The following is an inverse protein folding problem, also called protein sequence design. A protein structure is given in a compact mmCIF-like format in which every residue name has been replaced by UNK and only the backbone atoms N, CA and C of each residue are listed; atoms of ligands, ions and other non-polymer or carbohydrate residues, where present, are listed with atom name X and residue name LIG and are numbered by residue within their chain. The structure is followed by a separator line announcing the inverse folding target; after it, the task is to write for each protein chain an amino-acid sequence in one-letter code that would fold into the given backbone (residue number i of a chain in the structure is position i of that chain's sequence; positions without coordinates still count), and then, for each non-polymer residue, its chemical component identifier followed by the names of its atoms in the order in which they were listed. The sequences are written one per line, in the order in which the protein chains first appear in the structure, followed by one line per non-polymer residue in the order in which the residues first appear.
data_IF_409243548099
#
_entry.id   IF_409243548099
#
_cell.length_a   1.000
_cell.length_b   1.000
_cell.length_c   1.000
_cell.angle_alpha   90.00
_cell.angle_beta   90.00
_cell.angle_gamma   90.00
#
_symmetry.space_group_name_H-M   'P 1'
#
loop_
_entity.id
_entity.type
_entity.pdbx_description
1 polymer ?
#
# COMPACT_ATOMS: atom_id res chain seq x y z
N UNK A 1 -20.27 13.95 -21.14
CA UNK A 1 -18.96 13.52 -20.51
C UNK A 1 -18.94 12.14 -20.18
N UNK A 2 -17.87 11.28 -20.35
CA UNK A 2 -17.49 9.72 -20.44
C UNK A 2 -17.80 9.74 -18.64
N UNK A 3 -18.35 8.57 -19.02
CA UNK A 3 -19.00 7.84 -17.72
C UNK A 3 -17.61 7.77 -16.35
N UNK A 4 -16.43 8.18 -16.74
CA UNK A 4 -15.26 7.93 -16.51
C UNK A 4 -14.47 9.40 -15.56
N UNK A 5 -15.42 9.96 -16.54
CA UNK A 5 -14.79 11.98 -16.31
C UNK A 5 -15.89 11.91 -14.97
N UNK A 6 -14.94 13.44 -14.44
CA UNK A 6 -15.22 13.71 -13.31
C UNK A 6 -15.00 14.86 -13.28
N UNK A 7 -16.26 16.30 -12.69
CA UNK A 7 -15.94 17.34 -12.79
C UNK A 7 -15.03 17.74 -11.48
N UNK A 8 -14.64 19.10 -11.54
CA UNK A 8 -13.53 19.62 -10.37
C UNK A 8 -14.91 20.10 -8.93
N UNK A 9 -15.36 19.99 -9.13
CA UNK A 9 -16.68 20.51 -8.47
C UNK A 9 -16.69 19.17 -7.42
N UNK A 10 -17.02 18.06 -8.28
CA UNK A 10 -17.35 16.48 -7.34
C UNK A 10 -15.87 16.28 -6.81
N UNK A 11 -14.94 16.32 -7.75
CA UNK A 11 -13.32 16.38 -7.05
C UNK A 11 -13.23 16.67 -5.77
N UNK A 12 -13.63 18.27 -5.78
CA UNK A 12 -13.26 19.31 -4.47
C UNK A 12 -13.90 18.99 -2.97
N UNK A 13 -15.18 18.26 -3.40
CA UNK A 13 -16.02 17.80 -2.55
C UNK A 13 -15.38 16.58 -1.96
N UNK A 14 -15.29 15.71 -2.73
CA UNK A 14 -14.62 14.83 -2.45
C UNK A 14 -13.27 14.63 -1.40
N UNK A 15 -12.41 15.28 -2.28
CA UNK A 15 -11.05 15.79 -1.03
C UNK A 15 -11.63 16.26 -0.12
N UNK A 16 -12.05 17.59 0.21
CA UNK A 16 -12.36 18.29 1.07
C UNK A 16 -13.33 17.71 2.03
N UNK A 17 -13.85 16.57 2.06
CA UNK A 17 -14.56 15.59 2.93
C UNK A 17 -13.11 14.61 3.56
N UNK A 18 -12.70 13.83 2.84
CA UNK A 18 -11.60 12.86 2.79
C UNK A 18 -10.31 14.12 3.96
N UNK A 19 -9.87 15.01 3.28
CA UNK A 19 -9.50 16.16 4.13
C UNK A 19 -9.95 15.71 6.06
N UNK A 20 -10.84 16.78 5.99
CA UNK A 20 -12.01 16.22 6.75
C UNK A 20 -12.02 14.75 7.85
N UNK A 21 -12.30 14.16 7.30
CA UNK A 21 -12.35 12.62 7.96
C UNK A 21 -10.85 12.24 8.25
N UNK A 22 -9.43 12.55 7.60
CA UNK A 22 -8.54 12.26 7.77
C UNK A 22 -7.36 12.74 9.35
N UNK A 23 -7.57 14.12 8.84
CA UNK A 23 -7.30 15.24 9.88
C UNK A 23 -8.13 15.06 11.46
N UNK A 24 -9.45 14.64 11.55
CA UNK A 24 -9.86 14.00 12.85
C UNK A 24 -8.90 13.91 13.62
N UNK A 25 -8.49 14.53 14.99
CA UNK A 25 -8.03 13.75 15.98
C UNK A 25 -6.70 13.22 15.58
N UNK A 26 -5.84 14.12 14.40
CA UNK A 26 -4.28 14.00 13.91
C UNK A 26 -3.93 15.72 14.61
N UNK A 27 -2.43 15.45 14.99
CA UNK A 27 -1.76 17.30 15.11
C UNK A 27 -0.86 16.53 14.69
N UNK A 28 -0.51 18.21 13.78
CA UNK A 28 0.90 18.28 12.91
C UNK A 28 2.28 18.00 14.07
N UNK A 29 3.52 18.15 13.24
CA UNK A 29 4.74 17.79 14.17
C UNK A 29 5.44 19.12 13.36
N UNK A 30 6.22 19.92 14.12
CA UNK A 30 7.50 20.60 13.61
C UNK A 30 8.80 19.62 12.90
N UNK A 31 8.71 18.49 13.65
CA UNK A 31 9.22 17.74 12.98
C UNK A 31 8.87 16.16 11.83
N UNK A 32 8.07 16.56 11.45
CA UNK A 32 6.82 15.40 10.59
C UNK A 32 7.69 14.53 9.79
N UNK A 33 7.47 13.00 9.60
CA UNK A 33 7.60 12.27 9.04
C UNK A 33 6.77 11.55 8.11
N UNK A 34 7.16 10.87 7.22
CA UNK A 34 6.22 10.24 6.03
C UNK A 34 7.00 9.53 5.64
N UNK A 35 6.31 7.88 5.80
CA UNK A 35 6.50 6.70 5.78
C UNK A 35 6.04 5.99 4.15
N UNK A 36 7.00 6.22 3.41
CA UNK A 36 6.16 5.36 1.32
C UNK A 36 6.33 3.60 2.54
N UNK A 37 5.02 3.23 2.27
CA UNK A 37 5.20 1.70 1.82
C UNK A 37 5.17 0.49 0.56
N UNK A 38 6.16 -0.64 0.53
CA UNK A 38 6.77 -1.13 -0.05
C UNK A 38 6.17 -2.82 0.03
N UNK A 39 6.44 -3.56 -1.03
CA UNK A 39 5.66 -5.02 -0.84
C UNK A 39 4.81 -5.58 -2.26
N UNK A 40 4.83 -6.35 -2.52
CA UNK A 40 3.86 -7.09 -3.16
C UNK A 40 2.43 -6.64 -2.56
N UNK A 41 1.31 -6.82 -3.82
CA UNK A 41 0.00 -7.22 -3.31
C UNK A 41 -0.55 -8.36 -2.68
N UNK A 42 -0.88 -8.80 -1.65
CA UNK A 42 -1.42 -9.80 -0.67
C UNK A 42 -0.04 -9.75 0.39
N UNK A 43 0.69 -9.02 0.14
CA UNK A 43 2.17 -9.17 1.35
C UNK A 43 1.38 -8.65 2.71
N UNK A 44 0.66 -8.01 2.87
CA UNK A 44 0.05 -8.19 4.27
C UNK A 44 0.67 -6.29 4.97
N UNK A 45 0.49 -5.15 4.19
CA UNK A 45 1.00 -3.79 4.41
C UNK A 45 -0.15 -3.04 5.64
N UNK A 46 -1.27 -3.96 5.85
CA UNK A 46 -1.79 -3.98 7.28
C UNK A 46 -1.07 -4.09 8.61
N UNK A 47 -0.32 -5.42 8.29
CA UNK A 47 0.73 -4.92 9.71
C UNK A 47 1.22 -4.22 9.91
N UNK A 48 1.97 -3.20 8.76
CA UNK A 48 2.93 -2.18 8.83
C UNK A 48 1.92 -0.93 9.47
N UNK A 49 0.49 -0.89 9.03
CA UNK A 49 -0.34 0.14 9.12
C UNK A 49 -0.56 -0.17 11.13
N UNK A 50 -0.60 -1.43 11.88
CA UNK A 50 -0.87 -1.33 13.36
C UNK A 50 0.83 -1.14 13.42
N UNK A 51 1.13 -1.52 13.27
CA UNK A 51 2.93 -1.20 13.63
C UNK A 51 3.31 0.44 13.94
N UNK A 52 2.79 1.17 12.82
CA UNK A 52 3.06 2.26 12.81
C UNK A 52 1.71 3.31 13.29
N UNK A 53 0.09 3.00 13.31
CA UNK A 53 -0.13 3.57 14.07
C UNK A 53 0.11 3.48 15.55
N UNK A 54 0.13 2.07 16.24
CA UNK A 54 1.22 2.09 17.72
C UNK A 54 1.84 2.87 17.62
N UNK A 55 3.21 3.00 16.88
CA UNK A 55 4.13 3.89 17.07
C UNK A 55 3.65 5.50 17.34
N UNK A 56 3.32 5.73 16.33
CA UNK A 56 2.64 7.36 16.53
C UNK A 56 1.46 7.20 17.57
N UNK A 57 1.22 6.33 18.13
CA UNK A 57 0.08 6.37 19.37
C UNK A 57 -1.42 7.13 18.40
N UNK A 58 -1.69 6.50 17.17
CA UNK A 58 -2.27 7.12 16.15
C UNK A 58 -2.69 8.05 15.61
N UNK A 59 -1.35 9.16 15.71
CA UNK A 59 -1.19 10.57 15.16
C UNK A 59 0.23 9.68 14.03
N UNK A 60 -1.00 9.23 13.11
CA UNK A 60 -0.59 9.14 12.22
C UNK A 60 -2.00 9.18 10.54
N UNK A 61 -1.82 9.71 9.62
CA UNK A 61 -2.48 9.78 8.88
C UNK A 61 -2.58 8.76 7.73
N UNK A 62 -3.11 7.50 7.33
CA UNK A 62 -2.90 6.65 6.22
C UNK A 62 -3.29 7.19 4.82
N UNK A 63 -2.53 7.17 3.75
CA UNK A 63 -2.95 7.64 2.32
C UNK A 63 -3.06 6.17 1.90
N UNK A 64 -4.27 5.62 1.64
CA UNK A 64 -4.91 4.47 0.46
C UNK A 64 -5.36 4.77 -0.80
N UNK A 65 -4.40 4.90 -1.41
CA UNK A 65 -5.53 5.36 -3.01
C UNK A 65 -6.59 4.38 -3.19
N UNK A 66 -6.69 3.05 -2.93
CA UNK A 66 -7.58 2.42 -3.69
C UNK A 66 -8.88 2.38 -2.96
N UNK A 67 -8.56 2.61 -1.38
CA UNK A 67 -9.60 3.49 -0.64
C UNK A 67 -10.58 4.24 -1.76
N UNK A 68 -10.34 5.54 -2.62
CA UNK A 68 -10.61 6.78 -3.52
C UNK A 68 -10.98 6.11 -4.08
N UNK A 69 -11.38 5.29 -4.93
CA UNK A 69 -11.53 4.79 -5.96
C UNK A 69 -13.15 4.99 -5.63
N UNK A 70 -13.75 4.54 -4.84
CA UNK A 70 -14.89 4.45 -4.29
C UNK A 70 -15.33 5.88 -4.38
N UNK A 71 -14.70 6.93 -3.99
CA UNK A 71 -15.37 8.20 -4.09
C UNK A 71 -15.23 9.05 -5.30
N UNK A 72 -15.46 7.95 -6.51
CA UNK A 72 -15.27 8.51 -7.78
C UNK A 72 -16.99 9.03 -8.10
N UNK A 73 -17.74 9.75 -8.67
CA UNK A 73 -19.08 10.02 -8.41
C UNK A 73 -19.72 9.43 -8.87
N UNK A 74 -19.32 8.64 -9.99
CA UNK A 74 -19.92 7.66 -10.75
C UNK A 74 -19.32 6.19 -10.69
N UNK A 75 -19.06 6.08 -9.36
CA UNK A 75 -18.14 4.71 -9.23
C UNK A 75 -19.14 3.64 -8.97
N UNK A 76 -20.48 3.49 -9.05
CA UNK A 76 -21.40 2.53 -8.77
C UNK A 76 -21.62 2.27 -10.48
N UNK A 77 -22.16 3.14 -11.51
CA UNK A 77 -22.62 3.18 -12.68
C UNK A 77 -20.80 2.54 -13.47
N UNK A 78 -19.59 2.87 -13.09
CA UNK A 78 -18.22 2.42 -14.11
C UNK A 78 -18.41 0.78 -13.52
N UNK A 79 -18.56 0.51 -11.79
CA UNK A 79 -18.84 -0.84 -11.42
C UNK A 79 -19.44 -1.61 -12.32
N UNK A 80 -20.99 -1.49 -12.40
CA UNK A 80 -22.30 -2.30 -13.08
C UNK A 80 -21.61 -2.23 -14.56
N UNK A 81 -21.00 -1.58 -15.30
CA UNK A 81 -20.92 -1.28 -16.62
C UNK A 81 -19.49 -2.15 -16.84
N UNK A 82 -18.13 -2.56 -16.17
CA UNK A 82 -17.10 -2.36 -16.60
C UNK A 82 -16.63 -3.51 -15.21
N UNK A 83 -17.59 -3.70 -14.30
CA UNK A 83 -17.08 -4.95 -13.21
C UNK A 83 -16.01 -4.85 -13.26
N UNK A 84 -15.27 -6.12 -12.39
CA UNK A 84 -13.70 -6.28 -12.29
C UNK A 84 -12.61 -5.27 -12.99
N UNK A 85 -13.02 -4.66 -14.33
CA UNK A 85 -12.26 -3.51 -14.97
C UNK A 85 -12.63 -1.91 -14.87
N UNK A 86 -13.75 -1.68 -13.68
CA UNK A 86 -14.00 -0.56 -13.76
C UNK A 86 -12.12 0.49 -12.65
N UNK A 87 -10.98 -0.78 -12.61
CA UNK A 87 -9.88 -0.44 -11.51
C UNK A 87 -9.78 0.26 -12.58
N UNK A 88 -9.40 0.28 -13.84
CA UNK A 88 -8.62 0.79 -14.79
C UNK A 88 -9.36 2.47 -14.84
N UNK A 89 -10.87 2.55 -15.03
CA UNK A 89 -11.57 4.03 -15.05
C UNK A 89 -11.08 4.81 -14.29
N UNK A 90 -11.20 4.07 -12.95
CA UNK A 90 -11.08 5.03 -11.93
C UNK A 90 -9.78 5.59 -11.07
N UNK A 91 -8.86 4.55 -11.60
CA UNK A 91 -7.49 4.74 -11.32
C UNK A 91 -6.82 6.37 -11.71
N UNK A 92 -7.38 7.35 -12.31
CA UNK A 92 -6.99 8.84 -12.85
C UNK A 92 -7.69 9.34 -11.81
N UNK A 93 -8.70 9.27 -11.32
CA UNK A 93 -9.36 10.08 -9.77
C UNK A 93 -8.53 9.70 -8.79
N UNK A 94 -8.49 8.36 -8.49
CA UNK A 94 -7.84 7.67 -7.28
C UNK A 94 -6.14 8.60 -6.81
N UNK A 95 -5.50 8.30 -7.93
CA UNK A 95 -4.40 8.78 -8.54
C UNK A 95 -3.96 10.32 -8.17
N UNK A 96 -5.17 11.06 -8.71
CA UNK A 96 -4.97 12.45 -8.14
C UNK A 96 -5.55 12.96 -6.99
N UNK A 97 -6.67 12.50 -6.42
CA UNK A 97 -6.70 11.91 -4.76
C UNK A 97 -5.52 12.41 -3.86
N UNK A 98 -4.38 10.48 -4.13
CA UNK A 98 -3.65 10.68 -3.66
C UNK A 98 -2.44 11.60 -3.46
N UNK A 99 -2.47 12.33 -4.87
CA UNK A 99 -1.41 14.03 -5.01
C UNK A 99 -1.98 14.71 -4.63
N UNK A 100 -3.41 15.14 -4.31
CA UNK A 100 -3.90 16.38 -3.54
C UNK A 100 -3.81 16.24 -2.01
N UNK A 101 -3.84 15.04 -1.51
CA UNK A 101 -3.97 14.44 -0.07
C UNK A 101 -2.66 14.75 0.16
N UNK A 102 -1.66 14.20 -0.66
CA UNK A 102 -0.05 13.99 -0.06
C UNK A 102 0.25 15.79 0.14
N UNK A 103 -0.12 16.70 -0.88
CA UNK A 103 0.59 18.07 -1.10
C UNK A 103 -0.03 18.63 0.34
N UNK A 104 -1.35 18.93 0.17
CA UNK A 104 -2.19 19.47 1.52
C UNK A 104 -1.98 19.05 2.66
N UNK A 105 -1.64 17.57 2.98
CA UNK A 105 -1.41 17.07 4.51
C UNK A 105 -0.09 17.37 4.92
N UNK A 106 0.88 17.41 3.46
CA UNK A 106 2.42 17.57 3.52
C UNK A 106 2.58 18.79 4.46
N UNK A 107 1.67 20.20 3.22
CA UNK A 107 1.93 21.32 3.67
C UNK A 107 1.64 21.97 5.03
N UNK A 108 0.51 20.78 5.96
CA UNK A 108 0.25 21.38 7.11
C UNK A 108 0.72 20.46 8.41
N UNK A 109 2.14 19.57 7.23
CA UNK A 109 3.27 19.38 9.06
C UNK A 109 2.22 17.98 9.84
N UNK A 110 1.34 17.08 8.85
CA UNK A 110 1.09 15.62 9.69
C UNK A 110 1.91 14.66 9.25
N UNK A 111 1.91 13.64 10.33
CA UNK A 111 2.66 12.32 10.23
C UNK A 111 2.21 11.58 8.88
N UNK A 112 2.40 10.95 8.08
CA UNK A 112 2.04 10.33 6.42
C UNK A 112 2.48 8.86 6.60
N UNK A 113 1.52 8.42 6.33
CA UNK A 113 1.60 6.50 5.75
C UNK A 113 0.80 6.70 4.67
N UNK A 114 2.37 6.23 3.55
CA UNK A 114 1.60 6.25 2.28
C UNK A 114 1.48 5.26 1.32
N UNK A 115 0.38 4.42 1.01
CA UNK A 115 0.32 3.25 0.68
C UNK A 115 1.15 3.07 -0.66
N UNK A 116 2.24 1.95 -0.85
CA UNK A 116 2.35 1.73 -2.35
C UNK A 116 3.01 0.52 -2.77
N UNK A 117 3.54 0.13 -3.68
CA UNK A 117 3.85 -1.31 -3.76
C UNK A 117 5.29 -1.16 -4.16
N UNK A 118 6.30 -0.20 -4.55
CA UNK A 118 7.65 0.05 -5.13
C UNK A 118 7.71 -1.14 -6.36
N UNK A 119 6.35 -0.90 -6.96
CA UNK A 119 6.59 -1.72 -8.44
C UNK A 119 7.45 -0.74 -9.18
N UNK A 120 7.47 0.64 -9.38
CA UNK A 120 8.69 1.65 -10.07
C UNK A 120 8.93 2.59 -9.20
N UNK A 121 9.96 3.00 -9.64
CA UNK A 121 10.97 4.14 -9.20
C UNK A 121 10.68 5.25 -8.70
N UNK A 122 10.16 5.86 -9.88
CA UNK A 122 9.70 7.02 -10.29
C UNK A 122 8.78 7.72 -8.94
N UNK A 123 7.54 6.87 -8.93
CA UNK A 123 6.37 7.48 -8.13
C UNK A 123 7.11 7.54 -6.60
N UNK A 124 8.07 6.86 -5.77
CA UNK A 124 8.39 6.86 -4.63
C UNK A 124 9.31 8.08 -4.88
N UNK A 125 10.03 8.06 -5.33
CA UNK A 125 11.15 8.92 -6.20
C UNK A 125 10.79 10.62 -5.76
N UNK A 126 9.56 10.85 -6.74
CA UNK A 126 8.91 12.40 -6.89
C UNK A 126 8.72 12.49 -5.07
N UNK A 127 7.65 11.33 -4.84
CA UNK A 127 6.99 11.48 -3.67
C UNK A 127 7.77 12.21 -2.61
N UNK A 128 9.00 11.19 -2.42
CA UNK A 128 10.26 11.41 -1.73
C UNK A 128 10.82 12.90 -1.53
N UNK A 129 11.06 13.16 -2.55
CA UNK A 129 11.65 14.43 -3.07
C UNK A 129 10.98 15.55 -2.45
N UNK A 130 9.38 15.59 -2.74
CA UNK A 130 8.65 16.45 -2.60
C UNK A 130 8.69 16.48 -1.12
N UNK A 131 8.51 15.17 -0.12
CA UNK A 131 8.12 15.63 1.14
C UNK A 131 9.70 15.98 1.56
N UNK A 132 10.63 15.57 1.00
CA UNK A 132 12.03 16.44 1.72
C UNK A 132 12.19 17.72 1.81
N UNK A 133 11.15 18.12 0.50
CA UNK A 133 11.67 19.52 0.05
C UNK A 133 10.42 20.50 1.44
N UNK A 134 9.87 19.48 1.59
CA UNK A 134 8.90 21.03 2.90
C UNK A 134 9.18 19.94 4.53
N UNK A 135 10.70 19.55 4.47
CA UNK A 135 11.34 19.37 5.75
C UNK A 135 11.16 18.57 6.06
N UNK A 136 10.06 17.02 5.90
CA UNK A 136 9.91 15.66 5.85
C UNK A 136 10.99 14.44 6.08
N UNK A 137 11.10 14.11 7.91
CA UNK A 137 11.95 13.18 7.83
C UNK A 137 11.61 11.59 6.65
N UNK A 138 11.88 11.44 5.76
CA UNK A 138 11.18 10.51 4.82
C UNK A 138 11.71 8.87 5.05
N UNK A 139 10.88 8.02 5.45
CA UNK A 139 11.32 6.78 5.62
C UNK A 139 10.68 5.70 4.85
N UNK A 140 11.26 4.28 4.83
CA UNK A 140 10.99 3.68 3.87
C UNK A 140 10.40 2.28 4.76
N UNK A 141 8.96 1.93 5.05
CA UNK A 141 8.79 0.34 5.83
C UNK A 141 8.32 -0.30 4.33
N UNK A 142 8.92 -1.68 4.47
CA UNK A 142 8.73 -2.74 3.50
C UNK A 142 8.23 -3.76 4.53
N UNK A 143 6.72 -4.38 3.43
CA UNK A 143 6.64 -5.33 4.02
C UNK A 143 7.00 -6.56 3.27
N UNK A 144 7.85 -8.07 3.68
CA UNK A 144 8.55 -9.29 3.18
C UNK A 144 7.80 -10.45 3.69
N UNK A 145 7.23 -11.39 2.51
CA UNK A 145 6.28 -12.55 2.45
C UNK A 145 6.52 -13.18 1.08
N UNK A 146 6.94 -15.07 1.45
CA UNK A 146 6.79 -15.61 0.41
C UNK A 146 6.09 -15.35 -0.92
N UNK A 147 6.74 -15.08 -1.89
CA UNK A 147 5.39 -14.87 -3.26
C UNK A 147 3.78 -15.76 -3.10
N UNK A 148 4.34 -17.04 -2.87
CA UNK A 148 3.35 -17.65 -3.26
C UNK A 148 2.14 -17.35 -1.96
N UNK A 149 2.79 -17.07 -0.75
CA UNK A 149 1.74 -16.83 0.68
C UNK A 149 1.07 -15.31 -0.06
N UNK A 150 2.08 -14.34 -0.10
CA UNK A 150 0.94 -13.29 -0.38
C UNK A 150 -0.06 -13.15 -2.26
N UNK A 151 0.59 -14.04 -3.03
CA UNK A 151 -0.43 -14.56 -4.18
C UNK A 151 -1.69 -15.13 -3.44
N UNK A 152 -1.39 -16.15 -3.00
CA UNK A 152 -2.44 -16.96 -1.78
C UNK A 152 -3.62 -16.00 -1.17
N UNK A 153 -2.74 -14.90 -0.76
CA UNK A 153 -3.57 -13.94 0.22
C UNK A 153 -4.23 -13.08 -0.63
N UNK A 154 -3.89 -12.38 -1.91
CA UNK A 154 -4.94 -12.15 -3.23
C UNK A 154 -6.53 -12.85 -3.58
N UNK A 155 -5.68 -14.11 -3.67
CA UNK A 155 -7.06 -14.99 -3.76
C UNK A 155 -8.12 -15.34 -2.74
N UNK A 156 -7.84 -15.21 -1.76
CA UNK A 156 -8.27 -15.20 -0.37
C UNK A 156 -9.58 -14.12 -0.24
N UNK A 157 -8.78 -12.74 -0.23
CA UNK A 157 -9.27 -11.45 -0.20
C UNK A 157 -10.41 -11.53 -1.40
N UNK A 158 -10.30 -11.58 -2.71
CA UNK A 158 -10.79 -11.88 -3.79
C UNK A 158 -12.04 -12.14 -3.35
N UNK A 159 -11.91 -13.94 -3.23
CA UNK A 159 -13.61 -15.11 -2.62
C UNK A 159 -14.21 -14.31 -1.16
N UNK A 160 -13.40 -13.63 -0.77
CA UNK A 160 -14.20 -13.39 0.89
C UNK A 160 -15.25 -11.97 0.77
N UNK A 161 -14.24 -11.14 -0.36
CA UNK A 161 -14.86 -9.72 -1.10
C UNK A 161 -16.38 -10.02 -1.73
N UNK A 162 -16.20 -10.89 -2.39
CA UNK A 162 -17.17 -11.53 -3.71
C UNK A 162 -18.21 -12.19 -3.03
N UNK A 163 -18.14 -13.16 -1.99
CA UNK A 163 -19.03 -13.67 -1.46
C UNK A 163 -19.85 -12.63 0.10
N UNK A 164 -19.14 -11.45 0.25
CA UNK A 164 -19.98 -10.26 0.78
C UNK A 164 -20.44 -9.51 -0.06
N UNK A 165 -19.60 -8.91 -1.08
CA UNK A 165 -20.43 -7.92 -2.28
C UNK A 165 -19.63 -8.03 -3.74
N UNK A 166 -19.74 -8.93 -4.45
CA UNK A 166 -19.73 -9.32 -5.49
C UNK A 166 -19.24 -7.85 -6.44
N UNK A 167 -20.03 -7.05 -6.41
CA UNK A 167 -19.84 -5.59 -7.12
C UNK A 167 -18.33 -4.79 -6.36
N UNK A 168 -17.97 -5.52 -5.39
CA UNK A 168 -16.91 -4.46 -4.87
C UNK A 168 -15.59 -5.56 -4.84
N UNK A 169 -15.31 -7.07 -5.40
CA UNK A 169 -14.58 -7.64 -5.52
C UNK A 169 -13.84 -7.23 -6.39
N UNK A 170 -12.48 -7.07 -6.34
CA UNK A 170 -11.62 -7.12 -6.99
C UNK A 170 -10.62 -8.15 -7.35
N UNK A 171 -10.15 -8.95 -8.15
CA UNK A 171 -8.92 -9.80 -8.80
C UNK A 171 -8.03 -9.08 -8.75
N UNK A 172 -6.40 -9.38 -8.34
CA UNK A 172 -5.13 -9.32 -8.70
C UNK A 172 -4.98 -10.07 -9.73
N UNK A 173 -4.24 -10.05 -10.73
CA UNK A 173 -4.21 -10.72 -11.99
C UNK A 173 -2.74 -11.29 -11.15
N UNK A 174 -2.12 -12.29 -11.62
CA UNK A 174 -0.67 -12.95 -11.32
C UNK A 174 0.17 -12.04 -11.94
N UNK A 175 0.05 -12.06 -13.26
CA UNK A 175 1.56 -10.94 -13.39
C UNK A 175 1.17 -9.71 -12.92
N UNK A 176 0.43 -9.38 -12.40
CA UNK A 176 0.40 -7.88 -11.74
C UNK A 176 1.17 -8.01 -10.59
N UNK A 177 1.06 -9.05 -9.44
CA UNK A 177 1.46 -9.64 -8.35
C UNK A 177 3.07 -9.73 -8.91
N UNK A 178 3.16 -11.02 -9.57
CA UNK A 178 4.13 -11.26 -10.01
C UNK A 178 5.81 -10.07 -10.39
N UNK A 179 4.72 -9.13 -11.18
CA UNK A 179 5.70 -8.10 -11.71
C UNK A 179 6.22 -7.28 -10.34
N UNK A 180 5.34 -7.34 -9.37
CA UNK A 180 5.58 -6.06 -7.95
C UNK A 180 7.12 -7.04 -7.91
N UNK A 181 6.67 -8.27 -7.69
CA UNK A 181 7.85 -9.10 -6.94
C UNK A 181 9.02 -9.35 -7.21
N UNK A 182 8.66 -9.49 -8.81
CA UNK A 182 10.48 -9.48 -9.69
C UNK A 182 10.99 -8.08 -9.77
N UNK A 183 10.57 -7.31 -9.66
CA UNK A 183 10.98 -5.66 -9.61
C UNK A 183 11.68 -5.09 -8.46
N UNK A 184 10.94 -5.57 -7.08
CA UNK A 184 10.67 -5.30 -6.14
C UNK A 184 12.29 -5.06 -5.47
N UNK A 185 13.21 -5.96 -5.61
CA UNK A 185 14.37 -5.91 -4.95
C UNK A 185 15.30 -4.84 -5.36
N UNK A 186 15.07 -4.52 -7.53
CA UNK A 186 16.32 -3.90 -7.69
C UNK A 186 15.11 -2.67 -7.75
N UNK A 187 14.19 -2.21 -7.60
CA UNK A 187 13.69 -0.85 -7.37
C UNK A 187 14.27 -0.55 -5.82
N UNK A 188 14.38 -1.39 -4.91
CA UNK A 188 15.14 -1.18 -3.52
C UNK A 188 16.09 -0.16 -3.49
N UNK A 189 17.22 -1.27 -4.23
CA UNK A 189 19.11 -0.66 -4.60
C UNK A 189 18.63 0.22 -5.48
N UNK A 190 18.04 0.81 -6.33
CA UNK A 190 17.95 1.98 -6.69
C UNK A 190 17.79 3.21 -5.93
N UNK A 191 16.40 2.61 -5.46
CA UNK A 191 16.12 4.31 -4.72
C UNK A 191 17.22 4.23 -3.21
N UNK A 192 18.30 2.93 -2.69
CA UNK A 192 19.13 3.13 -1.82
C UNK A 192 20.13 3.88 -2.42
N UNK A 193 20.63 3.52 -3.53
CA UNK A 193 21.51 4.55 -4.56
C UNK A 193 21.18 6.35 -3.98
N UNK A 194 20.04 6.30 -4.42
CA UNK A 194 19.39 7.70 -4.57
C UNK A 194 19.86 8.34 -2.75
N UNK A 195 19.36 7.65 -1.64
CA UNK A 195 20.13 8.47 -0.91
C UNK A 195 18.40 9.43 -0.12
N UNK A 196 17.58 8.85 -0.78
CA UNK A 196 15.81 9.42 -0.95
C UNK A 196 15.54 9.06 0.67
N UNK A 197 15.49 8.18 1.23
CA UNK A 197 15.52 7.82 2.71
C UNK A 197 16.35 7.36 3.92
N UNK A 198 15.92 8.15 5.01
CA UNK A 198 16.57 8.31 5.84
C UNK A 198 16.42 6.94 7.08
N UNK A 199 15.53 6.14 6.57
CA UNK A 199 15.41 4.58 7.69
C UNK A 199 14.73 4.21 6.34
N UNK A 200 15.33 2.79 6.04
CA UNK A 200 14.65 1.73 5.90
C UNK A 200 14.14 0.64 6.93
N UNK A 201 13.13 -0.02 6.62
CA UNK A 201 12.85 -1.11 7.56
C UNK A 201 12.06 -2.33 6.90
N UNK A 202 12.40 -3.24 7.29
CA UNK A 202 11.39 -4.81 6.81
C UNK A 202 10.75 -5.33 7.73
N UNK A 203 9.39 -5.87 7.18
CA UNK A 203 8.41 -6.24 8.70
C UNK A 203 8.42 -7.63 7.63
N UNK A 204 7.89 -8.42 8.44
CA UNK A 204 7.35 -9.69 8.47
C UNK A 204 5.42 -9.82 8.75
N UNK A 205 4.45 -10.94 8.39
CA UNK A 205 3.51 -10.61 8.64
C UNK A 205 2.91 -11.03 10.70
N UNK A 206 4.00 -11.11 11.06
CA UNK A 206 4.11 -11.44 12.37
C UNK A 206 4.06 -10.44 13.52
N UNK A 207 4.64 -9.55 12.48
CA UNK A 207 5.00 -8.16 13.30
C UNK A 207 6.52 -7.70 13.54
N UNK A 208 7.45 -9.29 13.66
CA UNK A 208 8.83 -8.72 13.41
C UNK A 208 9.39 -7.81 12.54
N UNK A 209 10.31 -6.92 12.87
CA UNK A 209 11.13 -6.14 12.27
C UNK A 209 12.56 -6.74 12.23
N UNK A 210 12.45 -7.36 11.01
CA UNK A 210 13.10 -8.18 10.52
C UNK A 210 14.78 -7.59 10.07
N UNK A 211 14.97 -6.49 9.39
CA UNK A 211 15.57 -4.87 9.29
C UNK A 211 15.46 -3.66 9.29
N UNK A 212 16.62 -2.89 9.81
CA UNK A 212 16.45 -1.64 10.21
C UNK A 212 17.56 -1.06 10.04
N UNK A 213 17.96 -0.25 9.06
CA UNK A 213 18.93 0.69 8.24
C UNK A 213 19.69 1.89 9.50
N UNK A 214 18.93 1.91 10.37
CA UNK A 214 19.80 2.62 11.50
C UNK A 214 20.82 2.19 12.55
N UNK A 215 20.23 0.49 12.20
CA UNK A 215 20.95 -0.79 13.77
C UNK A 215 21.31 -2.09 12.97
N UNK A 216 21.14 -2.17 11.43
CA UNK A 216 21.87 -3.01 11.03
C UNK A 216 22.69 -2.99 9.46
N UNK A 217 23.94 -3.42 9.74
CA UNK A 217 25.05 -2.78 9.24
C UNK A 217 24.63 -3.82 7.40
N UNK A 218 24.05 -4.95 7.90
CA UNK A 218 23.68 -5.44 6.29
C UNK A 218 22.77 -5.05 4.90
N UNK A 219 22.62 -5.52 4.27
CA UNK A 219 22.27 -4.93 2.59
C UNK A 219 20.59 -5.25 3.24
N UNK A 220 20.52 -4.45 2.76
CA UNK A 220 18.81 -4.15 2.75
C UNK A 220 18.10 -5.05 1.96
N UNK A 221 18.44 -5.07 0.66
CA UNK A 221 18.46 -5.71 -0.62
C UNK A 221 18.50 -7.09 -0.09
N UNK A 222 19.54 -7.84 0.01
CA UNK A 222 19.94 -8.80 0.86
C UNK A 222 19.15 -10.01 1.45
N UNK A 223 18.54 -9.33 2.56
CA UNK A 223 17.42 -9.53 3.56
C UNK A 223 16.47 -9.47 3.26
N UNK A 224 16.28 -8.35 2.06
CA UNK A 224 14.24 -8.68 1.65
C UNK A 224 14.56 -9.79 0.55
N UNK A 225 15.68 -10.15 0.03
CA UNK A 225 15.54 -11.33 -0.99
C UNK A 225 15.96 -12.47 -0.40
N UNK A 226 16.45 -12.69 1.17
CA UNK A 226 16.36 -13.56 1.62
C UNK A 226 14.89 -14.22 2.13
N UNK A 227 14.35 -13.17 2.67
CA UNK A 227 12.74 -13.21 2.97
C UNK A 227 11.40 -13.40 1.80
N UNK A 228 12.22 -12.97 0.76
CA UNK A 228 11.05 -13.34 -0.42
C UNK A 228 11.86 -14.71 -0.71
N UNK A 229 12.85 -15.22 -1.04
CA UNK A 229 13.37 -16.29 -1.99
C UNK A 229 13.90 -17.07 -1.00
N UNK A 230 14.10 -17.00 0.00
CA UNK A 230 15.10 -17.68 1.27
C UNK A 230 14.32 -19.07 1.25
N UNK A 231 15.04 -19.94 2.47
CA UNK A 231 14.53 -21.09 3.28
C UNK A 231 13.04 -20.86 3.48
N UNK A 232 11.73 -21.45 3.78
CA UNK A 232 10.94 -21.68 4.54
C UNK A 232 10.98 -21.85 5.74
N UNK A 233 10.41 -20.76 6.78
CA UNK A 233 10.25 -21.14 8.16
C UNK A 233 9.12 -22.13 8.05
N UNK A 234 8.87 -23.03 9.50
CA UNK A 234 7.78 -23.79 10.22
C UNK A 234 6.57 -22.64 10.09
N UNK A 235 6.87 -21.81 10.66
CA UNK A 235 5.95 -20.98 10.64
C UNK A 235 4.76 -20.73 9.16
N UNK A 236 5.96 -20.06 7.79
CA UNK A 236 5.20 -19.68 6.48
C UNK A 236 5.05 -20.95 5.96
N UNK A 237 5.20 -22.39 6.13
CA UNK A 237 4.64 -23.73 6.03
C UNK A 237 3.32 -23.93 6.56
N UNK A 238 3.13 -24.03 7.81
CA UNK A 238 1.96 -24.06 8.54
C UNK A 238 0.92 -23.14 7.76
N UNK A 239 1.10 -22.17 7.61
CA UNK A 239 0.52 -20.10 7.05
C UNK A 239 -0.24 -20.86 5.77
N UNK A 240 1.09 -21.75 4.71
CA UNK A 240 0.72 -21.91 3.77
C UNK A 240 -0.49 -22.80 3.72
N UNK A 241 -0.14 -23.95 4.33
CA UNK A 241 -1.41 -25.00 4.53
C UNK A 241 -2.61 -24.52 4.78
N UNK A 242 -2.80 -23.87 6.25
CA UNK A 242 -4.28 -23.14 6.20
C UNK A 242 -4.46 -22.30 5.24
N UNK A 243 -3.88 -21.56 4.86
CA UNK A 243 -4.53 -20.63 3.37
C UNK A 243 -4.98 -21.30 2.70
N UNK A 244 -4.41 -22.22 1.65
CA UNK A 244 -4.50 -23.65 0.81
C UNK A 244 -6.02 -24.28 1.16
N UNK A 245 -5.98 -24.55 2.44
CA UNK A 245 -7.39 -24.86 3.12
C UNK A 245 -8.64 -24.10 2.99
N UNK A 246 -8.41 -22.53 3.31
CA UNK A 246 -9.19 -21.69 3.65
C UNK A 246 -9.90 -21.65 1.97
N UNK A 247 -8.80 -21.11 0.90
CA UNK A 247 -8.99 -21.11 -0.07
C UNK A 247 -10.43 -22.09 -1.00
N UNK A 248 -9.52 -23.58 -0.64
CA UNK A 248 -10.43 -24.82 -0.59
C UNK A 248 -12.05 -24.44 -0.49
N UNK A 249 -12.23 -23.95 0.81
CA UNK A 249 -13.61 -23.74 2.02
C UNK A 249 -14.47 -23.23 0.86
N UNK A 250 -13.60 -21.82 0.35
CA UNK A 250 -14.14 -20.69 0.14
C UNK A 250 -14.90 -20.98 -1.41
N UNK A 251 -14.25 -22.21 -2.26
CA UNK A 251 -14.19 -22.60 -3.71
C UNK A 251 -15.45 -23.71 -3.47
N UNK A 252 -15.73 -24.04 -2.33
CA UNK A 252 -16.54 -25.86 -2.37
C UNK A 252 -18.09 -24.81 -1.71
N UNK A 253 -18.00 -23.88 -1.00
CA UNK A 253 -19.25 -22.91 -0.74
C UNK A 253 -19.93 -22.36 -1.38
N UNK A 254 -19.31 -22.13 -3.09
CA UNK A 254 -20.03 -21.60 -4.31
C UNK A 254 -21.21 -22.27 -4.92
#
# INVERSE_FOLDING_TARGET
MAIKDFSQINFDLALKRTIRSLTRGKLPSKEPQAILLGGQSGAGKTTIHRIKQKEFQGNIIIIDGDSYRFLHPNYLALQDKYGKDSVEYTKKFAGKMVECLVDELSQRGYHLLIEGTLRTTEVPRKTAQLLKSKGYRVLLSLIATKPELSYLSTLIRYEELYALNPTQARATSKAYHDGIVEHLIENLEKLEVENLFERIQIYQRDRSGVYDSEVDDCSTAKVLKECLFGKWSKVEEEMLKLRRERLRELNDSK
#
